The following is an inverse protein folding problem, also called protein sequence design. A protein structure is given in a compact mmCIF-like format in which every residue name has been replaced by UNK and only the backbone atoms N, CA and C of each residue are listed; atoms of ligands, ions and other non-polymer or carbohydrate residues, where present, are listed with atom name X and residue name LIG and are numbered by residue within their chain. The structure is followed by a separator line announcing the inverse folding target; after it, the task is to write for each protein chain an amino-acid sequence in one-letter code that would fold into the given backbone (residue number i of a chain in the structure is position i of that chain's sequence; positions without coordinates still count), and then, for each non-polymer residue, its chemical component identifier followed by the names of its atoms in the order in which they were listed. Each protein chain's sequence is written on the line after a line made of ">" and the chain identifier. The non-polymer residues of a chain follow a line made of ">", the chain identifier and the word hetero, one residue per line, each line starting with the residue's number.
data_IF_464850818485
#
_entry.id   IF_464850818485
#
_cell.length_a   1.000
_cell.length_b   1.000
_cell.length_c   1.000
_cell.angle_alpha   90.00
_cell.angle_beta   90.00
_cell.angle_gamma   90.00
#
_symmetry.space_group_name_H-M   'P 1'
#
loop_
_entity.id
_entity.type
_entity.pdbx_description
1 polymer ?
#
# COMPACT_ATOMS: atom_id res chain seq x y z
N UNK A 1 7.46 4.19 10.50
CA UNK A 1 6.71 4.94 9.66
C UNK A 1 6.98 4.14 8.61
N UNK A 2 5.48 3.87 7.69
CA UNK A 2 5.93 3.18 6.63
C UNK A 2 5.11 3.81 5.53
N UNK A 3 5.54 3.68 4.09
CA UNK A 3 5.13 4.47 3.22
C UNK A 3 3.56 3.85 1.94
N UNK A 4 2.69 3.43 1.65
CA UNK A 4 1.37 3.11 0.97
C UNK A 4 1.17 4.10 0.02
N UNK A 5 1.05 3.67 -1.05
CA UNK A 5 0.21 4.19 -2.52
C UNK A 5 -1.14 4.10 -2.05
N UNK A 6 -2.29 5.25 -2.68
CA UNK A 6 -3.71 5.07 -1.95
C UNK A 6 -4.10 3.68 -2.32
N UNK A 7 -3.95 2.92 -3.97
CA UNK A 7 -4.56 1.77 -4.16
C UNK A 7 -4.10 0.25 -3.07
N UNK A 8 -2.85 0.80 -1.86
CA UNK A 8 -2.50 -0.15 -1.64
C UNK A 8 -2.64 0.07 -0.01
N UNK A 9 -3.91 0.71 0.27
CA UNK A 9 -4.45 1.17 1.56
C UNK A 9 -5.80 -0.02 1.48
N UNK A 10 -6.47 -0.08 0.05
CA UNK A 10 -7.76 -0.77 0.05
C UNK A 10 -7.16 -2.85 -0.24
N UNK A 11 -5.48 -2.66 -0.99
CA UNK A 11 -5.60 -4.20 -1.26
C UNK A 11 -4.83 -4.29 -0.03
N UNK A 12 -4.33 -3.96 1.13
CA UNK A 12 -3.93 -4.44 2.73
C UNK A 12 -5.19 -5.01 3.09
N UNK A 13 -6.38 -4.47 2.95
CA UNK A 13 -7.62 -4.93 4.14
C UNK A 13 -7.86 -6.19 2.84
N UNK A 14 -7.66 -6.08 1.61
CA UNK A 14 -7.81 -7.86 1.06
C UNK A 14 -6.65 -8.73 0.99
N UNK A 15 -5.80 -8.54 1.47
CA UNK A 15 -4.49 -9.63 0.71
C UNK A 15 -5.20 -10.50 1.58
N UNK A 16 -5.08 -11.53 0.81
CA UNK A 16 -5.37 -12.95 0.45
C UNK A 16 -4.11 -14.05 0.01
N UNK A 17 -2.81 -13.31 -0.16
CA UNK A 17 -1.82 -14.29 -0.72
C UNK A 17 -1.70 -14.84 -2.16
N UNK A 18 -2.69 -14.68 -2.69
CA UNK A 18 -2.62 -14.94 -4.16
C UNK A 18 -2.69 -14.34 -5.58
N UNK A 19 -2.20 -14.82 -6.40
CA UNK A 19 -2.34 -14.29 -8.11
C UNK A 19 -0.91 -13.84 -7.87
N UNK A 20 0.18 -13.37 -7.37
CA UNK A 20 1.19 -12.71 -7.65
C UNK A 20 2.58 -13.61 -7.51
N UNK A 21 3.58 -12.94 -7.99
CA UNK A 21 5.18 -13.91 -7.82
C UNK A 21 5.11 -14.16 -5.88
N UNK A 22 5.94 -15.23 -5.41
CA UNK A 22 6.27 -15.67 -4.31
C UNK A 22 6.87 -14.42 -3.47
N UNK A 23 8.16 -13.92 -3.87
CA UNK A 23 8.38 -12.20 -3.74
C UNK A 23 7.78 -11.50 -3.30
N UNK A 24 7.06 -11.56 -3.73
CA UNK A 24 5.95 -10.29 -3.72
C UNK A 24 4.79 -11.06 -2.44
N UNK A 25 4.04 -11.73 -2.72
CA UNK A 25 3.24 -12.49 -1.66
C UNK A 25 4.16 -12.23 -0.30
N UNK A 26 5.21 -12.57 -0.25
CA UNK A 26 6.66 -13.03 1.13
C UNK A 26 6.26 -11.72 1.52
N UNK A 27 6.66 -10.41 0.55
CA UNK A 27 6.79 -8.97 1.31
C UNK A 27 5.39 -8.62 1.87
N UNK A 28 4.95 -9.06 0.99
CA UNK A 28 3.21 -8.03 1.57
C UNK A 28 2.58 -8.83 2.70
N UNK A 29 2.93 -10.07 2.98
CA UNK A 29 2.45 -11.17 3.92
C UNK A 29 3.09 -10.46 5.40
N UNK A 30 4.59 -10.33 5.39
CA UNK A 30 5.69 -9.66 6.35
C UNK A 30 4.72 -8.63 6.46
N UNK A 31 4.32 -7.00 5.72
CA UNK A 31 3.90 -5.76 6.24
C UNK A 31 2.52 -6.67 6.57
N UNK A 32 1.67 -7.62 6.75
CA UNK A 32 0.53 -7.28 7.34
C UNK A 32 0.71 -8.23 8.27
N UNK A 33 1.59 -8.85 8.49
CA UNK A 33 2.00 -9.98 9.98
C UNK A 33 2.40 -8.89 11.11
N UNK A 34 2.79 -7.59 10.54
CA UNK A 34 3.34 -6.55 11.87
C UNK A 34 2.34 -5.57 11.62
N UNK A 35 1.32 -5.47 10.71
CA UNK A 35 -0.18 -4.55 10.82
C UNK A 35 -0.63 -4.90 11.31
N UNK A 36 -1.29 -6.15 11.85
CA UNK A 36 -2.55 -6.66 12.25
C UNK A 36 -1.87 -7.34 13.67
N UNK A 37 -0.92 -6.69 13.94
CA UNK A 37 -0.57 -6.90 15.79
C UNK A 37 -1.32 -5.53 16.15
N UNK A 38 -0.99 -5.87 17.62
CA UNK A 38 -1.94 -4.41 18.63
C UNK A 38 -1.05 -3.22 18.29
N UNK A 39 0.19 -3.46 18.23
CA UNK A 39 0.93 -2.46 18.17
C UNK A 39 1.10 -1.98 16.97
N UNK A 40 0.90 -2.66 16.04
CA UNK A 40 0.66 -2.93 14.70
C UNK A 40 -0.25 -1.71 14.07
N UNK A 41 -1.60 -1.65 14.83
CA UNK A 41 -1.89 -0.40 14.40
C UNK A 41 -1.66 1.03 14.71
N UNK A 42 -0.91 1.18 15.47
CA UNK A 42 -0.39 2.60 15.83
C UNK A 42 0.59 2.60 15.12
N UNK A 43 0.99 2.13 14.18
CA UNK A 43 2.12 2.58 12.86
C UNK A 43 1.75 3.30 11.90
N UNK A 44 2.41 4.64 12.09
CA UNK A 44 2.06 5.70 10.98
C UNK A 44 2.67 5.11 9.75
N UNK A 45 1.65 5.56 8.68
CA UNK A 45 1.45 5.26 7.26
C UNK A 45 1.51 6.23 6.65
N UNK A 46 2.72 7.39 5.68
CA UNK A 46 2.37 8.07 4.56
C UNK A 46 1.89 7.66 3.71
N UNK A 47 1.01 8.52 2.74
CA UNK A 47 0.40 8.05 2.05
C UNK A 47 1.67 9.11 0.74
N UNK A 48 1.90 8.31 -0.24
CA UNK A 48 2.45 8.76 -1.22
C UNK A 48 1.65 8.35 -2.95
N UNK A 49 2.28 8.92 -3.82
CA UNK A 49 1.80 8.74 -5.34
C UNK A 49 2.82 7.68 -6.23
N UNK A 50 4.53 7.48 -5.71
CA UNK A 50 5.05 6.54 -5.84
C UNK A 50 4.97 4.55 -5.54
N UNK A 51 5.57 4.44 -6.42
CA UNK A 51 6.26 2.87 -5.72
C UNK A 51 6.39 2.74 -4.44
N UNK A 52 6.01 2.19 -3.61
CA UNK A 52 6.14 1.92 -2.15
C UNK A 52 6.18 0.89 -1.67
N UNK A 53 6.60 0.70 0.21
CA UNK A 53 6.76 -0.62 0.77
C UNK A 53 6.67 -2.38 -0.13
N UNK A 54 5.05 -2.08 -0.65
CA UNK A 54 4.38 -3.57 -1.23
C UNK A 54 4.90 -3.85 -2.28
N UNK A 55 4.93 -2.40 -3.44
CA UNK A 55 5.96 -2.29 -4.50
C UNK A 55 7.10 -3.10 -4.43
N UNK A 56 7.68 -3.23 -3.30
CA UNK A 56 9.70 -3.79 -3.37
C UNK A 56 9.84 -4.30 -3.99
N UNK A 57 9.61 -5.70 -4.36
CA UNK A 57 10.12 -6.63 -5.12
C UNK A 57 8.58 -7.05 -6.27
N UNK A 58 8.15 -6.18 -6.60
CA UNK A 58 7.44 -5.78 -7.70
C UNK A 58 7.95 -6.11 -9.23
N UNK A 59 8.30 -7.22 -10.12
CA UNK A 59 9.14 -7.44 -11.34
C UNK A 59 8.64 -5.89 -12.33
N UNK A 60 7.76 -5.04 -12.04
CA UNK A 60 7.43 -3.94 -13.06
C UNK A 60 7.66 -2.71 -12.86
N UNK A 61 8.06 -2.77 -11.41
CA UNK A 61 8.44 -1.65 -10.66
C UNK A 61 9.95 -1.00 -11.48
N UNK A 62 9.96 0.43 -11.75
CA UNK A 62 11.03 1.02 -12.10
C UNK A 62 11.53 2.34 -11.13
N UNK A 63 12.26 2.09 -10.49
CA UNK A 63 12.15 3.01 -9.47
C UNK A 63 11.70 3.01 -8.59
N UNK A 64 10.90 4.62 -8.91
CA UNK A 64 9.83 5.27 -8.21
C UNK A 64 8.83 4.95 -8.86
N UNK A 65 8.38 4.87 -10.18
CA UNK A 65 7.34 3.97 -11.15
C UNK A 65 7.27 2.93 -11.45
N UNK A 66 6.51 2.39 -12.20
CA UNK A 66 6.45 1.12 -12.60
C UNK A 66 6.00 1.31 -14.40
N UNK A 67 6.08 -0.17 -15.01
CA UNK A 67 5.88 -0.31 -16.11
C UNK A 67 4.82 0.06 -16.76
N UNK A 68 3.55 0.07 -15.77
CA UNK A 68 1.87 -0.07 -15.78
C UNK A 68 1.39 1.57 -15.48
N UNK A 69 2.15 2.69 -15.20
CA UNK A 69 2.02 3.74 -14.93
C UNK A 69 0.79 4.81 -14.71
N UNK A 70 0.21 4.88 -16.06
CA UNK A 70 -1.30 5.32 -16.49
C UNK A 70 -2.07 5.03 -15.76
N UNK A 71 -2.18 3.59 -15.40
CA UNK A 71 -2.93 2.35 -15.13
C UNK A 71 -2.79 2.70 -13.37
N UNK A 72 -2.18 2.33 -13.08
CA UNK A 72 -2.00 2.17 -11.84
C UNK A 72 -1.91 3.99 -10.86
N UNK A 73 -1.49 5.19 -11.89
CA UNK A 73 -1.97 6.56 -11.47
C UNK A 73 -3.64 6.26 -11.37
N UNK A 74 -4.38 6.22 -12.04
CA UNK A 74 -5.76 6.17 -12.35
C UNK A 74 -6.20 5.46 -11.39
N UNK A 75 -6.00 4.32 -10.70
CA UNK A 75 -6.45 3.90 -9.72
C UNK A 75 -5.86 4.55 -8.25
N UNK A 76 -4.91 4.54 -8.08
CA UNK A 76 -4.67 5.50 -7.03
C UNK A 76 -5.31 6.32 -6.81
N UNK A 77 -5.56 7.59 -8.02
CA UNK A 77 -6.87 8.51 -7.82
C UNK A 77 -8.25 8.42 -7.52
N UNK A 78 -8.26 7.34 -8.07
CA UNK A 78 -9.27 6.81 -7.67
C UNK A 78 -9.85 6.34 -6.14
N UNK A 79 -8.76 5.28 -5.67
CA UNK A 79 -8.82 4.84 -4.24
C UNK A 79 -8.22 6.15 -3.25
N UNK A 80 -7.78 7.23 -3.45
CA UNK A 80 -7.21 8.42 -3.05
C UNK A 80 -8.95 9.31 -2.63
N UNK A 81 -9.55 9.42 -3.91
CA UNK A 81 -10.48 9.81 -3.24
C UNK A 81 -11.80 9.05 -2.81
N UNK A 82 -11.83 7.80 -2.96
CA UNK A 82 -12.96 7.08 -1.95
C UNK A 82 -12.22 6.81 -0.38
N UNK A 83 -11.32 7.17 -0.55
CA UNK A 83 -10.58 6.66 1.18
C UNK A 83 -9.96 8.55 1.56
N UNK A 84 -10.63 9.31 0.96
CA UNK A 84 -10.43 10.99 1.12
C UNK A 84 -8.94 11.39 1.43
N UNK A 85 -7.65 10.67 0.76
CA UNK A 85 -6.25 10.61 0.78
C UNK A 85 -5.68 11.53 0.18
N UNK A 86 -5.00 12.14 0.68
CA UNK A 86 -3.87 12.80 0.15
C UNK A 86 -2.50 12.83 -0.17
N UNK A 87 -1.62 13.38 -0.51
CA UNK A 87 -0.13 13.27 -0.94
C UNK A 87 0.55 14.00 0.20
N UNK A 88 1.35 12.56 1.00
CA UNK A 88 1.80 13.43 2.34
C UNK A 88 0.77 13.51 3.55
N UNK A 89 -0.22 12.99 3.82
CA UNK A 89 -0.88 12.71 5.04
C UNK A 89 -0.40 11.56 5.76
N UNK A 90 -0.20 11.35 6.87
CA UNK A 90 0.15 10.94 7.87
C UNK A 90 -0.73 9.76 8.70
N UNK A 91 -1.14 9.17 8.38
CA UNK A 91 -2.56 8.34 8.94
C UNK A 91 -1.70 6.62 9.82
N UNK A 92 -2.18 6.46 11.29
CA UNK A 92 -1.70 5.61 11.25
C UNK A 92 -2.48 4.16 10.97
N UNK A 93 -2.28 2.90 10.86
CA UNK A 93 -3.18 1.87 10.36
C UNK A 93 -4.05 1.51 11.06
N UNK A 94 -4.41 2.43 12.19
CA UNK A 94 -5.92 2.23 13.35
C UNK A 94 -7.28 3.39 12.46
N UNK A 95 -6.54 4.17 11.80
CA UNK A 95 -7.47 5.27 11.12
C UNK A 95 -7.60 5.18 9.68
N UNK A 96 -6.93 4.01 9.38
CA UNK A 96 -7.01 3.40 7.67
C UNK A 96 -7.63 2.49 7.35
N UNK A 97 -7.99 1.93 8.83
CA UNK A 97 -9.09 0.80 8.46
C UNK A 97 -10.80 1.10 8.67
N UNK A 98 -10.57 2.06 9.26
CA UNK A 98 -11.81 3.23 9.74
C UNK A 98 -12.22 4.00 7.92
N UNK A 99 -11.40 3.87 7.64
CA UNK A 99 -12.00 4.78 6.01
C UNK A 99 -12.62 3.81 5.13
#
# INVERSE_FOLDING_TARGET
>A
MIHFRPHHFMCALGFRGSGYSSLFVDNFSNIMKVLNTNDGHDITIKVVFEADKICAPCPNRRGKLCTEQDKIERLDKAHAAALQLQAGDIITWKEAKER
#
